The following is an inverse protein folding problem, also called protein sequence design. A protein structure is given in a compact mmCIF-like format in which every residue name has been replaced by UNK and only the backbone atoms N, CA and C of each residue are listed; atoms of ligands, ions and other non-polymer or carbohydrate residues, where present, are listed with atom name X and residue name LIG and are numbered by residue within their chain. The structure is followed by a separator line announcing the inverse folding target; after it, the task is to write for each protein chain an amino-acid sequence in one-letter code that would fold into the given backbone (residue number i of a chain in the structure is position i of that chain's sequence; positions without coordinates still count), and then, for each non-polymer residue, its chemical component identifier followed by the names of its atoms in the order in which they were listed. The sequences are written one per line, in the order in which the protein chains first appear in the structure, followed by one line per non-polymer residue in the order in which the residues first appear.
data_IF_358189598333
#
_entry.id   IF_358189598333
#
_cell.length_a   1.000
_cell.length_b   1.000
_cell.length_c   1.000
_cell.angle_alpha   90.00
_cell.angle_beta   90.00
_cell.angle_gamma   90.00
#
_symmetry.space_group_name_H-M   'P 1'
#
loop_
_entity.id
_entity.type
_entity.pdbx_description
1 polymer ?
#
# COMPACT_ATOMS: atom_id res chain seq x y z
N UNK A 1 -6.91 -37.00 28.10
CA UNK A 1 -7.10 -36.61 26.96
C UNK A 1 -6.73 -35.06 26.97
N UNK A 2 -5.59 -35.20 26.02
CA UNK A 2 -4.37 -33.86 26.00
C UNK A 2 -5.35 -32.57 25.28
N UNK A 3 -4.77 -31.26 26.21
CA UNK A 3 -5.13 -30.61 25.67
C UNK A 3 -4.10 -29.63 24.70
N UNK A 4 -3.78 -30.00 23.29
CA UNK A 4 -2.27 -28.97 22.89
C UNK A 4 -3.05 -27.69 23.19
N UNK A 5 -2.41 -27.40 23.91
CA UNK A 5 -1.94 -25.53 24.06
C UNK A 5 -1.09 -25.28 22.37
N UNK A 6 -1.82 -24.64 21.47
CA UNK A 6 -1.15 -24.47 20.39
C UNK A 6 -0.38 -22.96 20.48
N UNK A 7 0.71 -23.27 20.94
CA UNK A 7 1.61 -22.30 20.71
C UNK A 7 1.92 -21.70 19.06
N UNK A 8 1.40 -20.42 19.01
CA UNK A 8 1.33 -19.26 17.77
C UNK A 8 2.82 -19.16 17.45
N UNK A 9 3.19 -19.99 16.49
CA UNK A 9 4.68 -19.36 16.34
C UNK A 9 5.08 -18.13 15.93
N UNK A 10 6.19 -17.74 16.48
CA UNK A 10 6.18 -16.47 15.91
C UNK A 10 6.01 -15.81 14.72
N UNK A 11 5.10 -14.91 14.02
CA UNK A 11 5.19 -14.53 12.62
C UNK A 11 6.64 -14.24 12.23
N UNK A 12 6.94 -14.54 11.09
CA UNK A 12 8.01 -14.36 10.49
C UNK A 12 8.08 -12.95 10.02
N UNK A 13 9.54 -12.84 10.53
CA UNK A 13 9.97 -10.88 10.14
C UNK A 13 9.45 -10.71 8.97
N UNK A 14 9.32 -9.50 8.99
CA UNK A 14 8.97 -8.79 7.59
C UNK A 14 10.15 -9.00 6.57
N UNK A 15 10.14 -9.82 5.90
CA UNK A 15 11.25 -10.24 4.82
C UNK A 15 11.79 -9.23 4.11
N UNK A 16 10.92 -8.06 3.50
CA UNK A 16 11.53 -7.41 2.57
C UNK A 16 10.03 -6.02 2.73
N UNK A 17 10.95 -5.03 2.11
CA UNK A 17 10.36 -4.07 1.99
C UNK A 17 9.96 -3.78 0.17
N UNK A 18 9.00 -3.14 -0.24
CA UNK A 18 8.79 -2.54 -1.49
C UNK A 18 8.01 -1.28 -1.94
N UNK A 19 8.50 -0.41 -2.71
CA UNK A 19 7.87 0.61 -3.02
C UNK A 19 7.48 0.04 -4.36
N UNK A 20 5.79 0.28 -4.42
CA UNK A 20 4.74 0.38 -5.24
C UNK A 20 4.41 2.28 -6.21
N UNK A 21 5.27 2.11 -7.36
CA UNK A 21 4.98 3.12 -8.14
C UNK A 21 3.75 3.87 -8.62
N UNK A 22 2.96 4.51 -8.44
CA UNK A 22 1.31 4.39 -8.98
C UNK A 22 2.18 4.42 -11.13
N UNK A 23 1.03 3.93 -11.63
CA UNK A 23 1.27 3.20 -13.28
C UNK A 23 0.59 5.02 -13.63
N UNK A 24 -0.42 5.43 -13.01
CA UNK A 24 -0.73 6.53 -14.02
C UNK A 24 -0.15 7.93 -13.31
N UNK A 25 -0.21 8.46 -14.38
CA UNK A 25 0.77 10.30 -14.21
C UNK A 25 0.17 10.82 -14.06
N UNK A 26 -0.96 10.60 -14.47
CA UNK A 26 -1.95 12.33 -15.13
C UNK A 26 -3.19 11.85 -15.02
N UNK A 27 -3.83 12.71 -14.18
CA UNK A 27 -5.94 12.71 -13.90
C UNK A 27 -6.25 12.54 -14.84
N UNK A 28 -7.29 10.97 -14.83
CA UNK A 28 -7.81 10.07 -15.09
C UNK A 28 -9.08 11.58 -16.09
N UNK A 29 -9.63 12.13 -15.12
CA UNK A 29 -10.72 13.17 -15.50
C UNK A 29 -9.59 14.91 -15.74
N UNK A 30 -9.12 14.94 -15.38
CA UNK A 30 -8.73 16.24 -16.52
C UNK A 30 -6.91 16.79 -17.22
N UNK A 31 -6.29 15.43 -16.98
CA UNK A 31 -5.59 14.89 -17.58
C UNK A 31 -3.93 15.60 -17.51
N UNK A 32 -4.42 16.80 -16.04
CA UNK A 32 -3.11 17.64 -15.30
C UNK A 32 -2.47 16.83 -14.65
N UNK A 33 -1.04 16.98 -14.62
CA UNK A 33 -0.16 15.95 -13.17
C UNK A 33 -0.65 15.60 -12.08
N UNK A 34 -0.43 14.37 -11.42
CA UNK A 34 -0.65 13.92 -10.23
C UNK A 34 0.25 13.64 -9.52
N UNK A 35 0.65 14.30 -8.20
CA UNK A 35 1.70 14.14 -7.69
C UNK A 35 1.27 13.64 -6.18
N UNK A 36 2.26 12.76 -5.75
CA UNK A 36 2.12 11.94 -4.47
C UNK A 36 1.67 12.66 -3.69
N UNK A 37 0.55 12.75 -2.64
CA UNK A 37 0.14 13.56 -1.71
C UNK A 37 0.52 12.65 -0.32
N UNK A 38 0.12 11.68 0.06
CA UNK A 38 0.85 10.98 1.19
C UNK A 38 0.97 9.16 0.40
N UNK A 39 2.23 8.38 1.76
CA UNK A 39 2.71 7.38 1.36
C UNK A 39 1.85 6.65 2.24
N UNK A 40 1.42 5.29 2.27
CA UNK A 40 0.70 4.57 2.88
C UNK A 40 1.63 3.13 2.63
N UNK A 41 1.82 3.11 4.53
CA UNK A 41 2.48 1.81 4.90
C UNK A 41 1.20 0.42 5.22
N UNK A 42 1.62 -0.86 4.44
CA UNK A 42 0.72 -1.69 4.89
C UNK A 42 1.79 -2.76 4.78
N UNK A 43 1.48 -3.67 5.62
CA UNK A 43 1.81 -5.36 5.78
C UNK A 43 1.04 -6.16 4.85
N UNK A 44 1.52 -6.63 4.20
CA UNK A 44 0.93 -7.91 3.40
C UNK A 44 1.42 -9.28 3.81
N UNK A 45 0.78 -10.53 4.00
CA UNK A 45 1.39 -11.54 4.67
C UNK A 45 1.17 -12.66 3.14
N UNK A 46 1.78 -13.05 2.65
CA UNK A 46 2.28 -14.02 1.50
C UNK A 46 2.41 -15.47 2.08
N UNK A 47 2.63 -16.26 0.79
CA UNK A 47 2.78 -17.93 1.49
C UNK A 47 4.33 -18.02 1.76
N UNK A 48 5.06 -16.93 1.19
CA UNK A 48 7.04 -16.42 1.01
C UNK A 48 7.31 -15.96 2.49
N UNK A 49 6.48 -15.30 3.33
CA UNK A 49 6.75 -14.42 4.50
C UNK A 49 5.78 -13.23 4.23
N UNK A 50 6.16 -12.37 5.21
CA UNK A 50 5.34 -10.84 5.38
C UNK A 50 6.10 -9.51 4.31
N UNK A 51 5.73 -8.99 3.84
CA UNK A 51 5.86 -8.05 2.79
C UNK A 51 5.29 -6.62 3.23
N UNK A 52 6.71 -5.89 3.55
CA UNK A 52 6.10 -4.04 4.00
C UNK A 52 6.04 -3.53 2.48
N UNK A 53 4.57 -2.64 2.19
CA UNK A 53 4.61 -2.17 0.72
C UNK A 53 4.54 -0.49 1.27
N UNK A 54 5.21 0.59 0.17
CA UNK A 54 4.94 1.69 0.39
C UNK A 54 4.45 1.79 -0.88
N UNK A 55 3.01 2.34 -0.62
CA UNK A 55 2.00 3.04 -1.62
C UNK A 55 2.22 4.07 -1.49
N UNK A 56 2.81 5.02 -2.56
CA UNK A 56 2.51 6.50 -2.84
C UNK A 56 1.13 6.34 -3.43
N UNK A 57 0.43 7.73 -2.64
CA UNK A 57 -0.75 7.55 -2.89
C UNK A 57 -1.00 9.13 -3.62
N UNK A 58 -1.41 8.87 -4.93
CA UNK A 58 -1.54 10.19 -5.64
C UNK A 58 -2.76 10.94 -5.67
N UNK A 59 -3.28 12.26 -5.59
CA UNK A 59 -4.40 12.43 -5.78
C UNK A 59 -4.31 14.14 -6.73
N UNK A 60 -5.23 14.41 -7.46
CA UNK A 60 -5.30 15.25 -8.54
C UNK A 60 -5.76 16.79 -7.27
N UNK A 61 -4.95 17.70 -7.68
CA UNK A 61 -4.26 19.22 -7.15
C UNK A 61 -5.55 19.97 -7.79
N UNK A 62 -5.98 19.45 -8.83
CA UNK A 62 -6.68 20.71 -9.27
C UNK A 62 -8.00 20.82 -8.91
N UNK A 63 -8.44 21.59 -7.91
CA UNK A 63 -9.21 22.07 -7.34
C UNK A 63 -10.63 22.33 -8.67
N UNK A 64 -10.45 22.65 -9.40
CA UNK A 64 -11.87 22.53 -10.68
C UNK A 64 -11.96 21.35 -11.56
N UNK A 65 -11.30 20.17 -10.72
CA UNK A 65 -11.49 18.76 -11.07
C UNK A 65 -12.40 18.03 -10.54
N UNK A 66 -13.33 17.25 -11.53
CA UNK A 66 -14.65 16.66 -11.07
C UNK A 66 -14.23 15.42 -9.47
N UNK A 67 -12.67 15.37 -9.60
CA UNK A 67 -12.51 14.41 -8.90
C UNK A 67 -12.01 14.28 -7.29
N UNK A 68 -11.44 15.76 -7.52
CA UNK A 68 -10.74 16.89 -6.96
C UNK A 68 -11.31 16.54 -4.90
N UNK A 69 -10.80 16.12 -4.29
CA UNK A 69 -11.34 15.64 -2.86
C UNK A 69 -9.96 16.07 -1.63
#
# INVERSE_FOLDING_TARGET
MWCINGKKSPQPKGTSSKVLECVQQNCPSCSKPIWNEYNNLRRVRTLKGVVQLLLKIRRCQNISCEIYK
#
